data_IF_055289749980
#
_entry.id   IF_055289749980
#
_cell.length_a   1.000
_cell.length_b   1.000
_cell.length_c   1.000
_cell.angle_alpha   90.00
_cell.angle_beta   90.00
_cell.angle_gamma   90.00
#
_symmetry.space_group_name_H-M   'P 1'
#
loop_
_entity.id
_entity.type
_entity.pdbx_description
1 polymer ?
#
# COMPACT_ATOMS: atom_id res chain seq x y z
N UNK A 1 -18.83 20.75 10.40
CA UNK A 1 -19.50 20.18 10.41
C UNK A 1 -19.57 18.73 11.57
N UNK A 2 -18.49 18.26 11.55
CA UNK A 2 -18.24 17.48 13.29
C UNK A 2 -19.09 18.28 14.45
N UNK A 3 -18.69 19.35 14.89
CA UNK A 3 -18.97 19.72 15.87
C UNK A 3 -20.33 20.51 15.85
N UNK A 4 -20.71 21.17 14.62
CA UNK A 4 -21.76 21.49 14.21
C UNK A 4 -23.46 20.32 14.37
N UNK A 5 -22.96 18.95 13.81
CA UNK A 5 -23.77 17.78 13.90
C UNK A 5 -23.61 17.33 15.52
N UNK A 6 -22.60 17.86 16.19
CA UNK A 6 -22.24 16.68 17.69
C UNK A 6 -21.89 15.78 17.26
N UNK A 7 -21.02 15.10 16.33
CA UNK A 7 -20.69 13.70 16.28
C UNK A 7 -19.39 13.17 16.57
N UNK A 8 -19.86 12.38 18.17
CA UNK A 8 -18.64 11.60 18.90
C UNK A 8 -17.71 11.50 18.12
N UNK A 9 -16.54 11.58 17.66
CA UNK A 9 -15.22 11.11 17.32
C UNK A 9 -14.47 10.17 18.20
N UNK A 10 -14.88 9.52 19.62
CA UNK A 10 -14.31 8.79 20.41
C UNK A 10 -13.99 7.76 19.60
N UNK A 11 -15.14 7.09 18.27
CA UNK A 11 -14.94 5.76 17.88
C UNK A 11 -14.70 6.44 16.63
N UNK A 12 -13.93 5.60 15.91
CA UNK A 12 -13.39 5.82 14.27
C UNK A 12 -12.73 4.44 13.38
N UNK A 13 -13.38 4.10 12.56
CA UNK A 13 -12.88 3.13 11.70
C UNK A 13 -12.08 3.72 10.17
N UNK A 14 -10.76 2.73 10.08
CA UNK A 14 -10.06 3.63 9.22
C UNK A 14 -9.86 1.90 8.09
N UNK A 15 -9.40 2.74 7.08
CA UNK A 15 -9.64 1.67 5.81
C UNK A 15 -9.00 2.41 4.53
N UNK A 16 -8.35 1.34 3.80
CA UNK A 16 -8.00 1.89 2.28
C UNK A 16 -8.47 1.38 0.90
N UNK A 17 -8.83 2.14 0.26
CA UNK A 17 -9.14 1.96 -1.21
C UNK A 17 -8.12 2.29 -2.34
N UNK A 18 -8.42 1.66 -3.21
CA UNK A 18 -8.17 1.63 -5.11
C UNK A 18 -8.64 2.57 -5.35
N UNK A 19 -8.22 3.60 -6.19
CA UNK A 19 -8.49 4.75 -7.11
C UNK A 19 -7.47 4.71 -8.23
N UNK A 20 -8.25 4.08 -9.36
CA UNK A 20 -7.98 4.07 -10.35
C UNK A 20 -7.23 5.25 -11.42
N UNK A 21 -6.28 5.03 -11.97
CA UNK A 21 -5.47 6.39 -12.57
C UNK A 21 -6.47 5.56 -14.35
N UNK A 22 -6.88 6.97 -15.00
CA UNK A 22 -6.92 6.65 -16.57
C UNK A 22 -5.70 6.39 -17.58
N UNK A 23 -4.57 6.35 -17.16
CA UNK A 23 -3.32 6.32 -17.72
C UNK A 23 -3.42 4.75 -17.97
N UNK A 24 -2.55 4.02 -18.97
CA UNK A 24 -2.22 2.60 -19.14
C UNK A 24 -0.70 2.73 -18.25
N UNK A 25 -0.24 1.85 -18.01
CA UNK A 25 1.37 1.48 -18.09
C UNK A 25 2.09 1.37 -19.29
N UNK A 26 2.99 2.19 -19.51
CA UNK A 26 3.65 1.79 -20.71
C UNK A 26 5.08 0.42 -20.82
N UNK A 27 5.18 -0.15 -21.80
CA UNK A 27 6.24 -1.07 -21.73
C UNK A 27 7.51 -0.03 -21.54
N UNK A 28 8.56 -0.52 -21.39
CA UNK A 28 10.04 0.36 -20.63
C UNK A 28 10.21 1.05 -22.33
N UNK A 29 10.12 0.53 -23.12
CA UNK A 29 10.50 1.55 -24.63
C UNK A 29 9.63 2.66 -24.39
N UNK A 30 8.25 2.56 -24.36
CA UNK A 30 7.30 3.43 -24.25
C UNK A 30 7.65 4.38 -23.15
N UNK A 31 8.06 4.06 -21.90
CA UNK A 31 8.15 5.17 -21.23
C UNK A 31 9.55 5.88 -21.32
N UNK A 32 10.24 5.83 -21.83
CA UNK A 32 12.16 6.04 -22.54
C UNK A 32 10.99 7.36 -23.78
N UNK A 33 10.60 6.94 -24.86
CA UNK A 33 9.71 7.91 -25.76
C UNK A 33 8.88 8.70 -24.89
N UNK A 34 7.88 8.50 -24.15
CA UNK A 34 7.12 9.03 -23.77
C UNK A 34 7.80 10.59 -22.46
N UNK A 35 8.87 9.97 -21.67
CA UNK A 35 10.01 10.89 -21.34
C UNK A 35 10.53 11.90 -22.16
N UNK A 36 11.44 11.47 -23.22
CA UNK A 36 11.91 12.52 -23.94
C UNK A 36 10.70 13.11 -24.52
N UNK A 37 9.53 12.60 -25.42
CA UNK A 37 8.64 13.55 -26.19
C UNK A 37 8.29 14.65 -25.49
N UNK A 38 7.86 14.28 -23.63
CA UNK A 38 7.17 15.37 -22.78
C UNK A 38 8.24 16.44 -22.45
N UNK A 39 9.77 15.58 -23.07
CA UNK A 39 10.82 17.06 -22.47
C UNK A 39 10.81 17.94 -23.55
N UNK A 40 10.90 17.37 -24.76
CA UNK A 40 11.19 17.76 -26.09
C UNK A 40 9.69 19.31 -25.98
N UNK A 41 8.39 18.59 -25.90
CA UNK A 41 7.41 19.42 -26.12
C UNK A 41 7.52 20.66 -24.95
N UNK A 42 7.93 20.38 -23.82
CA UNK A 42 8.01 21.52 -22.83
C UNK A 42 8.81 22.41 -23.13
N UNK A 43 10.13 21.64 -23.37
CA UNK A 43 11.36 22.65 -23.98
C UNK A 43 11.04 23.42 -25.22
N UNK A 44 10.48 23.07 -26.17
CA UNK A 44 9.95 23.87 -27.28
C UNK A 44 9.52 25.34 -27.12
N UNK A 45 8.40 25.24 -26.05
CA UNK A 45 7.53 25.77 -25.25
C UNK A 45 7.90 26.97 -24.91
N UNK A 46 8.84 26.45 -23.73
CA UNK A 46 9.47 27.52 -22.43
C UNK A 46 10.91 28.12 -23.42
N UNK A 47 11.74 27.34 -24.05
CA UNK A 47 12.97 27.32 -24.41
C UNK A 47 13.27 27.27 -25.86
N UNK A 48 12.79 28.26 -26.72
CA UNK A 48 12.94 27.90 -28.38
C UNK A 48 13.67 27.69 -28.93
N UNK A 49 14.79 28.33 -28.40
CA UNK A 49 16.21 28.75 -29.00
C UNK A 49 17.16 27.43 -28.95
N UNK A 50 17.36 26.71 -27.44
CA UNK A 50 17.60 25.53 -27.18
C UNK A 50 16.76 24.56 -28.44
N UNK A 51 15.46 24.89 -28.01
CA UNK A 51 14.79 23.46 -28.91
C UNK A 51 15.84 23.45 -30.18
N UNK A 52 15.65 24.38 -31.13
CA UNK A 52 16.26 24.77 -32.32
C UNK A 52 17.53 23.89 -32.71
N UNK A 53 18.17 24.12 -31.87
CA UNK A 53 19.18 23.12 -31.78
C UNK A 53 19.58 22.01 -31.47
N UNK A 54 18.32 20.68 -31.06
CA UNK A 54 18.42 19.81 -31.15
C UNK A 54 18.33 19.05 -32.58
N UNK A 55 18.97 17.66 -32.59
CA UNK A 55 18.97 17.03 -33.64
C UNK A 55 17.86 17.13 -34.37
N UNK A 56 17.27 17.17 -35.57
CA UNK A 56 16.13 17.00 -36.43
C UNK A 56 15.73 15.50 -36.80
N UNK A 57 16.78 14.32 -36.28
CA UNK A 57 16.44 13.24 -36.27
C UNK A 57 15.21 12.50 -35.07
N UNK A 58 16.16 13.09 -34.14
CA UNK A 58 16.01 13.18 -32.20
C UNK A 58 14.35 13.67 -32.38
N UNK A 59 13.99 14.92 -33.30
CA UNK A 59 13.33 15.23 -33.08
C UNK A 59 11.54 14.22 -33.66
N UNK A 60 12.38 14.10 -35.16
CA UNK A 60 11.30 13.14 -35.56
C UNK A 60 10.83 11.78 -35.02
N UNK A 61 11.91 11.12 -34.24
CA UNK A 61 11.66 10.04 -33.22
C UNK A 61 10.67 10.17 -32.43
N UNK A 62 10.89 11.63 -31.80
CA UNK A 62 10.04 11.55 -30.17
C UNK A 62 9.08 12.21 -30.51
N UNK A 63 8.85 13.46 -31.00
CA UNK A 63 8.19 14.78 -31.02
C UNK A 63 7.13 14.37 -32.70
N UNK A 64 7.85 14.31 -33.52
CA UNK A 64 6.88 14.63 -34.78
C UNK A 64 5.88 13.01 -34.88
N UNK A 65 7.00 11.79 -34.53
CA UNK A 65 6.52 10.31 -34.21
C UNK A 65 6.43 9.62 -35.38
N UNK A 66 6.67 10.25 -36.77
CA UNK A 66 6.41 10.23 -38.30
C UNK A 66 8.37 9.47 -38.85
N UNK A 67 7.70 8.47 -40.29
CA UNK A 67 8.85 8.02 -40.65
C UNK A 67 9.46 6.82 -40.29
N UNK A 68 10.45 6.35 -41.18
CA UNK A 68 11.25 5.27 -40.41
C UNK A 68 12.09 5.30 -39.35
N UNK A 69 12.24 4.32 -38.43
CA UNK A 69 12.85 4.79 -37.24
C UNK A 69 11.82 5.57 -36.00
N UNK A 70 10.89 6.02 -36.40
CA UNK A 70 10.51 6.44 -35.11
C UNK A 70 9.48 5.16 -34.44
N UNK A 71 9.25 5.61 -33.02
CA UNK A 71 8.84 4.51 -32.18
C UNK A 71 7.54 4.11 -31.89
N UNK A 72 6.57 4.75 -33.01
CA UNK A 72 4.85 4.62 -33.10
C UNK A 72 4.61 3.44 -33.61
N UNK A 73 5.18 2.63 -34.79
CA UNK A 73 4.59 1.41 -34.89
C UNK A 73 5.71 0.04 -34.52
N UNK A 74 6.41 0.60 -33.53
CA UNK A 74 7.44 -0.56 -32.84
C UNK A 74 6.76 -1.92 -32.20
N UNK A 75 6.94 -3.04 -33.18
CA UNK A 75 6.08 -4.38 -32.84
C UNK A 75 6.74 -4.76 -31.56
N UNK A 76 5.88 -5.40 -30.29
CA UNK A 76 6.23 -5.97 -28.59
C UNK A 76 7.46 -6.68 -28.88
N UNK A 77 8.12 -7.62 -29.90
CA UNK A 77 9.36 -7.65 -30.14
C UNK A 77 10.40 -7.45 -30.41
N UNK A 78 10.37 -6.56 -31.72
CA UNK A 78 10.95 -5.09 -31.32
C UNK A 78 11.61 -4.16 -30.06
N UNK A 79 10.71 -3.91 -29.55
CA UNK A 79 11.12 -3.09 -28.61
C UNK A 79 12.18 -3.37 -27.62
N UNK A 80 12.13 -4.58 -27.29
CA UNK A 80 13.63 -5.21 -26.87
C UNK A 80 14.93 -4.98 -26.94
N UNK A 81 14.56 -4.84 -28.73
CA UNK A 81 16.21 -4.90 -29.64
C UNK A 81 16.12 -2.94 -29.63
N UNK A 82 15.14 -2.25 -29.59
CA UNK A 82 15.42 -0.70 -30.16
C UNK A 82 15.34 -0.06 -28.57
N UNK A 83 15.68 -0.57 -27.14
CA UNK A 83 15.52 0.01 -25.74
C UNK A 83 16.36 0.62 -25.63
N UNK A 84 17.76 -0.27 -25.73
CA UNK A 84 19.18 0.48 -25.81
C UNK A 84 19.56 1.71 -26.64
N UNK A 85 18.90 1.95 -27.80
CA UNK A 85 18.65 2.93 -28.84
C UNK A 85 17.83 4.12 -28.23
N UNK A 86 16.86 3.76 -27.41
CA UNK A 86 16.11 4.97 -26.64
C UNK A 86 16.78 5.54 -25.81
N UNK A 87 17.68 4.18 -24.74
CA UNK A 87 18.13 5.14 -23.63
C UNK A 87 19.24 5.54 -23.97
N UNK A 88 19.97 5.41 -24.91
CA UNK A 88 21.38 6.15 -25.22
C UNK A 88 20.67 8.01 -26.00
N UNK A 89 19.56 7.88 -26.18
CA UNK A 89 19.25 8.92 -26.83
C UNK A 89 18.90 10.04 -25.89
N UNK A 90 17.80 9.26 -25.03
CA UNK A 90 17.57 10.12 -23.14
C UNK A 90 18.97 10.27 -22.79
N UNK A 91 19.78 9.60 -23.12
CA UNK A 91 21.11 10.14 -22.20
C UNK A 91 21.46 11.40 -22.73
N UNK A 92 21.78 11.13 -24.03
CA UNK A 92 22.65 12.42 -24.38
C UNK A 92 21.08 13.43 -24.70
N UNK A 93 20.32 13.56 -24.83
CA UNK A 93 19.56 14.67 -23.95
C UNK A 93 20.09 15.16 -22.58
N UNK A 94 20.35 13.94 -21.97
CA UNK A 94 20.02 14.61 -20.39
C UNK A 94 21.61 15.50 -20.75
N UNK A 95 22.55 14.90 -21.03
CA UNK A 95 24.00 15.24 -20.60
C UNK A 95 23.95 17.08 -22.15
N UNK A 96 22.90 16.91 -22.76
CA UNK A 96 23.43 18.44 -23.45
C UNK A 96 22.52 19.70 -22.57
N UNK A 97 21.63 19.48 -21.89
CA UNK A 97 21.09 20.11 -21.57
C UNK A 97 20.94 19.82 -19.58
N UNK A 98 22.22 19.43 -19.42
CA UNK A 98 22.46 19.49 -17.71
C UNK A 98 23.03 20.63 -17.40
N UNK A 99 23.51 21.30 -17.94
CA UNK A 99 24.42 22.27 -17.71
C UNK A 99 23.58 23.75 -17.87
N UNK A 100 22.41 24.05 -18.10
CA UNK A 100 21.38 25.01 -18.76
C UNK A 100 20.32 25.19 -18.58
N UNK A 101 19.88 26.49 -18.10
CA UNK A 101 18.62 26.55 -17.41
C UNK A 101 17.64 25.70 -17.41
N UNK A 102 17.51 25.00 -19.13
CA UNK A 102 16.56 24.33 -19.06
C UNK A 102 16.34 22.73 -17.89
N UNK A 103 17.33 22.47 -17.69
CA UNK A 103 17.62 21.69 -16.18
C UNK A 103 16.42 22.04 -15.35
N UNK A 104 16.37 23.03 -14.94
CA UNK A 104 15.14 23.27 -14.31
C UNK A 104 13.74 23.03 -14.67
N UNK A 105 13.57 22.48 -15.71
CA UNK A 105 12.07 22.08 -16.13
C UNK A 105 11.74 20.60 -15.78
N UNK A 106 10.38 20.71 -15.02
CA UNK A 106 9.51 19.67 -14.03
C UNK A 106 10.13 18.28 -14.92
N UNK A 107 9.55 18.25 -16.63
CA UNK A 107 10.14 17.01 -17.39
C UNK A 107 11.36 17.04 -17.73
N UNK A 108 12.12 17.52 -17.38
CA UNK A 108 13.70 17.33 -17.20
C UNK A 108 14.06 16.71 -16.25
N UNK A 109 13.97 16.91 -14.84
CA UNK A 109 13.82 16.07 -13.83
C UNK A 109 13.11 14.75 -13.87
N UNK A 110 12.00 14.54 -14.34
CA UNK A 110 11.38 13.54 -14.65
C UNK A 110 12.41 12.51 -15.87
N UNK A 111 12.91 13.03 -16.88
CA UNK A 111 13.95 12.65 -17.81
C UNK A 111 14.80 11.81 -17.06
N UNK A 112 15.50 12.04 -16.00
CA UNK A 112 16.63 11.90 -15.27
C UNK A 112 16.27 10.84 -14.67
N UNK A 113 15.00 11.10 -13.90
CA UNK A 113 14.44 9.61 -12.55
C UNK A 113 14.50 8.67 -13.29
N UNK A 114 13.72 8.67 -14.80
CA UNK A 114 13.16 7.76 -15.58
C UNK A 114 14.32 7.07 -16.13
N UNK A 115 15.51 7.83 -16.38
CA UNK A 115 16.40 7.41 -17.23
C UNK A 115 17.39 6.87 -15.97
N UNK A 116 17.73 7.03 -14.47
CA UNK A 116 18.54 6.56 -13.61
C UNK A 116 17.29 5.14 -13.26
N UNK A 117 16.19 4.94 -13.24
CA UNK A 117 15.18 3.60 -12.63
C UNK A 117 15.58 2.45 -13.84
N UNK A 118 15.76 3.20 -15.11
CA UNK A 118 15.48 2.48 -16.04
C UNK A 118 17.21 1.68 -16.17
N UNK A 119 18.04 2.69 -16.30
CA UNK A 119 19.34 2.44 -17.02
C UNK A 119 20.42 2.65 -16.25
N UNK A 120 22.06 2.33 -16.13
CA UNK A 120 23.08 2.84 -15.74
C UNK A 120 24.10 3.31 -16.77
N UNK A 121 25.03 4.30 -16.15
CA UNK A 121 25.60 4.86 -16.83
C UNK A 121 26.86 4.20 -16.44
N UNK A 122 27.99 3.60 -17.79
CA UNK A 122 29.47 2.62 -17.73
C UNK A 122 30.26 3.35 -17.55
N UNK A 123 31.62 2.67 -17.44
CA UNK A 123 32.76 3.63 -18.23
C UNK A 123 33.24 3.17 -19.50
N UNK A 124 32.63 2.23 -19.89
CA UNK A 124 32.78 1.92 -21.22
C UNK A 124 32.24 2.50 -22.35
N UNK A 125 33.38 3.06 -23.36
CA UNK A 125 33.10 4.32 -24.01
C UNK A 125 32.70 3.89 -25.02
N UNK A 126 32.53 2.56 -25.16
CA UNK A 126 31.57 1.85 -26.74
C UNK A 126 30.25 1.06 -26.17
N UNK A 127 30.23 1.36 -25.14
CA UNK A 127 28.63 0.98 -24.54
C UNK A 127 28.45 1.92 -23.44
N UNK A 128 28.54 3.23 -23.87
CA UNK A 128 28.41 4.20 -22.00
C UNK A 128 26.94 3.86 -21.48
N UNK A 129 25.95 3.38 -22.02
CA UNK A 129 24.28 3.14 -21.44
C UNK A 129 24.31 1.41 -21.67
N UNK A 130 24.05 1.08 -20.35
CA UNK A 130 23.32 -0.15 -19.89
C UNK A 130 22.09 -0.21 -19.68
N UNK A 131 21.03 -1.12 -20.30
CA UNK A 131 19.83 -0.76 -19.28
C UNK A 131 19.61 -2.10 -18.69
N UNK A 132 19.47 -1.41 -17.92
CA UNK A 132 19.15 -1.98 -16.26
C UNK A 132 18.43 -3.58 -16.79
N UNK A 133 18.27 -5.00 -16.11
CA UNK A 133 17.46 -5.84 -16.23
C UNK A 133 16.24 -5.50 -15.75
N UNK A 134 14.78 -6.26 -15.93
CA UNK A 134 13.58 -5.97 -15.81
C UNK A 134 13.81 -6.15 -14.29
N UNK A 135 12.47 -5.28 -13.17
CA UNK A 135 12.64 -5.51 -11.76
C UNK A 135 11.45 -6.75 -11.83
N UNK A 136 11.79 -7.59 -11.11
CA UNK A 136 10.58 -8.87 -10.65
C UNK A 136 9.41 -8.48 -9.58
N UNK A 137 9.48 -7.30 -9.49
CA UNK A 137 8.36 -7.35 -8.00
C UNK A 137 7.73 -5.99 -8.23
N UNK A 138 6.95 -5.65 -7.48
CA UNK A 138 6.26 -4.30 -7.52
C UNK A 138 7.26 -3.35 -7.09
N UNK A 139 7.58 -2.17 -7.94
CA UNK A 139 8.06 -1.49 -8.55
C UNK A 139 7.66 -0.50 -8.02
N UNK A 140 8.59 0.52 -7.34
CA UNK A 140 7.87 2.39 -7.08
C UNK A 140 8.37 3.50 -8.36
N UNK A 141 8.78 2.74 -9.52
CA UNK A 141 9.34 3.16 -10.37
C UNK A 141 8.14 4.12 -11.34
N UNK A 142 8.49 4.76 -12.08
CA UNK A 142 6.93 5.51 -13.22
C UNK A 142 7.12 4.50 -14.14
N UNK A 143 5.62 4.15 -14.16
CA UNK A 143 4.74 3.60 -15.40
C UNK A 143 4.15 4.00 -16.69
N UNK A 144 4.28 5.49 -16.29
CA UNK A 144 4.01 6.30 -16.97
C UNK A 144 4.28 8.12 -17.15
N UNK A 145 4.83 8.56 -18.01
CA UNK A 145 5.49 9.94 -17.69
C UNK A 145 4.23 10.76 -17.81
N UNK A 146 3.13 10.39 -17.89
CA UNK A 146 2.03 11.42 -18.55
C UNK A 146 1.47 11.60 -16.98
N UNK A 147 1.97 10.34 -15.84
CA UNK A 147 1.28 10.51 -14.47
C UNK A 147 2.55 9.82 -13.76
N UNK A 148 3.66 10.38 -13.65
CA UNK A 148 4.70 9.91 -12.82
C UNK A 148 3.97 9.36 -11.21
N UNK A 149 3.19 9.70 -10.82
CA UNK A 149 2.92 9.14 -9.22
C UNK A 149 2.28 8.10 -8.84
N UNK A 150 1.77 7.84 -10.03
CA UNK A 150 0.66 6.64 -10.10
C UNK A 150 1.53 5.33 -10.02
N UNK A 151 0.57 4.50 -9.17
CA UNK A 151 1.97 3.03 -9.28
C UNK A 151 0.98 1.54 -9.78
N UNK A 152 1.91 1.05 -10.19
CA UNK A 152 1.20 -0.60 -10.09
C UNK A 152 1.64 -1.55 -9.25
N UNK A 153 0.29 -1.90 -8.70
CA UNK A 153 0.32 -3.54 -7.85
C UNK A 153 -0.09 -4.38 -8.76
N UNK A 154 0.28 -5.85 -8.95
CA UNK A 154 -0.23 -7.19 -9.08
C UNK A 154 -1.86 -7.49 -8.90
N UNK A 155 -1.65 -7.08 -7.38
CA UNK A 155 -3.46 -7.31 -7.20
C UNK A 155 -4.59 -6.51 -7.27
N UNK A 156 -3.86 -5.00 -7.42
CA UNK A 156 -4.50 -4.18 -7.44
C UNK A 156 -4.69 -2.93 -8.68
N UNK A 157 -3.81 -3.36 -9.67
CA UNK A 157 -3.83 -2.58 -10.55
C UNK A 157 -2.96 -1.42 -11.00
N UNK A 158 -3.56 -0.01 -11.78
CA UNK A 158 -2.71 0.81 -11.72
C UNK A 158 -3.55 1.84 -11.06
N UNK A 159 -3.30 2.78 -10.09
CA UNK A 159 -3.52 4.12 -10.03
C UNK A 159 -2.90 4.65 -8.34
N UNK A 160 -3.44 4.67 -7.47
CA UNK A 160 -3.39 5.49 -6.12
C UNK A 160 -3.77 4.56 -4.90
N UNK A 161 -3.54 4.70 -3.14
CA UNK A 161 -4.11 4.37 -2.56
C UNK A 161 -4.78 5.47 -2.02
N UNK A 162 -6.22 5.30 -1.68
CA UNK A 162 -6.71 6.23 -0.59
C UNK A 162 -7.12 5.42 0.52
N UNK A 163 -6.56 6.39 1.69
CA UNK A 163 -7.10 5.62 2.89
C UNK A 163 -8.02 6.85 3.54
N UNK A 164 -9.06 6.31 4.24
CA UNK A 164 -9.88 7.11 5.14
C UNK A 164 -10.66 6.76 6.30
N UNK A 165 -10.35 7.61 7.08
CA UNK A 165 -10.74 7.39 8.56
C UNK A 165 -12.13 7.89 9.14
N UNK A 166 -13.32 7.25 8.91
CA UNK A 166 -14.42 7.84 9.35
C UNK A 166 -15.07 7.51 11.08
N UNK A 167 -15.88 8.27 11.56
CA UNK A 167 -16.39 8.21 12.89
C UNK A 167 -17.30 7.16 12.65
N UNK A 168 -17.96 6.35 13.65
CA UNK A 168 -18.79 5.57 13.63
C UNK A 168 -20.17 5.27 15.38
N UNK A 169 -21.02 5.54 15.51
CA UNK A 169 -21.95 4.89 16.53
C UNK A 169 -22.55 3.23 16.27
N UNK A 170 -22.02 2.58 17.73
CA UNK A 170 -22.95 1.47 17.77
C UNK A 170 -24.81 1.95 17.94
N UNK A 171 -25.07 1.16 17.36
CA UNK A 171 -26.89 1.13 17.57
C UNK A 171 -27.48 0.63 18.50
N UNK A 172 -26.77 -0.09 20.00
CA UNK A 172 -26.98 -0.56 21.47
C UNK A 172 -26.89 0.42 22.03
N UNK A 173 -26.73 1.80 22.06
CA UNK A 173 -27.01 2.83 23.19
C UNK A 173 -28.22 2.94 23.84
N UNK A 174 -28.64 2.10 25.01
CA UNK A 174 -29.79 2.40 25.76
C UNK A 174 -30.56 3.91 25.94
N UNK A 175 -29.45 4.61 25.70
CA UNK A 175 -29.73 6.01 26.12
C UNK A 175 -30.24 7.21 25.11
N UNK A 176 -30.50 6.73 23.82
CA UNK A 176 -31.05 7.46 22.72
C UNK A 176 -32.53 7.21 22.40
N UNK A 177 -32.88 8.03 22.67
CA UNK A 177 -34.71 8.79 22.31
C UNK A 177 -34.86 8.00 20.93
N UNK A 178 -35.35 6.53 20.94
CA UNK A 178 -35.99 5.86 19.31
C UNK A 178 -36.23 7.05 18.35
N UNK A 179 -37.10 7.55 18.70
CA UNK A 179 -37.95 9.04 18.23
C UNK A 179 -36.60 9.97 17.08
N UNK A 180 -35.17 10.10 17.71
CA UNK A 180 -34.18 10.58 16.82
C UNK A 180 -33.79 9.57 15.98
N UNK A 181 -33.37 9.94 14.38
CA UNK A 181 -32.53 9.14 13.61
C UNK A 181 -31.22 9.54 14.18
N UNK A 182 -30.75 8.55 14.19
CA UNK A 182 -28.70 8.29 14.05
C UNK A 182 -27.68 9.12 13.36
N UNK A 183 -27.27 9.63 14.08
CA UNK A 183 -26.11 10.85 13.60
C UNK A 183 -25.05 9.90 12.79
N UNK A 184 -24.82 10.91 11.56
CA UNK A 184 -24.68 10.39 10.19
C UNK A 184 -22.87 9.86 11.08
N UNK A 185 -22.42 9.07 10.59
CA UNK A 185 -20.94 8.88 10.15
C UNK A 185 -20.26 9.88 9.37
N UNK A 186 -19.32 10.74 9.52
CA UNK A 186 -18.29 11.84 8.96
C UNK A 186 -17.39 11.27 8.66
N UNK A 187 -16.77 11.10 7.59
CA UNK A 187 -15.14 10.81 7.17
C UNK A 187 -14.61 12.27 7.73
N UNK A 188 -13.35 11.63 8.64
CA UNK A 188 -12.66 12.77 9.54
C UNK A 188 -11.09 13.16 8.99
N UNK A 189 -11.10 11.72 8.23
CA UNK A 189 -9.17 12.40 7.33
C UNK A 189 -9.51 11.35 6.21
N UNK A 190 -8.75 11.95 5.27
CA UNK A 190 -8.42 11.52 3.78
C UNK A 190 -6.69 11.59 3.65
N UNK A 191 -6.26 11.08 3.17
CA UNK A 191 -4.99 10.64 2.79
C UNK A 191 -4.91 10.23 1.10
N UNK A 192 -3.93 10.44 0.36
CA UNK A 192 -3.42 9.67 -1.01
C UNK A 192 -1.77 9.91 -0.89
N UNK A 193 -1.82 8.05 -0.85
CA UNK A 193 -0.36 7.63 -0.91
C UNK A 193 -0.17 6.52 -2.52
N UNK A 194 0.89 6.32 -2.64
CA UNK A 194 1.60 5.78 -3.55
C UNK A 194 0.91 4.09 -3.44
N UNK A 195 -0.12 3.93 -4.66
CA UNK A 195 -0.32 2.32 -4.82
C UNK A 195 0.73 1.05 -4.07
N UNK A 196 1.54 1.31 -3.90
CA UNK A 196 2.65 0.57 -3.24
C UNK A 196 3.10 0.60 -2.02
N UNK A 197 2.55 1.59 -0.88
CA UNK A 197 2.36 1.59 0.31
C UNK A 197 1.72 0.66 0.67
N UNK A 198 2.60 0.14 2.01
CA UNK A 198 1.64 -0.61 2.88
C UNK A 198 0.62 -0.38 3.61
N UNK A 199 -0.14 -0.57 4.11
CA UNK A 199 -1.43 0.14 4.69
C UNK A 199 -0.76 0.32 6.00
N UNK A 200 -0.58 -0.67 6.79
CA UNK A 200 0.36 0.04 8.24
C UNK A 200 0.68 1.03 8.64
N UNK A 201 1.29 1.37 7.12
CA UNK A 201 2.21 3.02 7.16
C UNK A 201 1.37 3.89 7.49
N UNK A 202 0.18 3.75 6.75
CA UNK A 202 -0.70 5.41 7.07
C UNK A 202 -1.17 5.25 8.40
N UNK A 203 -1.07 4.07 8.93
CA UNK A 203 -1.62 4.68 10.54
C UNK A 203 -1.24 5.95 11.09
N UNK A 204 0.11 5.94 11.61
CA UNK A 204 0.71 6.98 12.12
C UNK A 204 0.49 8.54 11.59
N UNK A 205 0.48 8.33 10.51
CA UNK A 205 0.14 9.83 9.56
C UNK A 205 -1.65 10.04 9.77
N UNK A 206 -2.25 9.13 9.98
CA UNK A 206 -3.47 9.52 9.79
C UNK A 206 -4.00 9.74 11.37
N UNK A 207 -3.47 9.27 12.45
CA UNK A 207 -3.78 9.53 13.46
C UNK A 207 -3.00 11.02 14.39
N UNK A 208 -1.95 10.97 13.87
CA UNK A 208 -1.10 12.54 13.93
C UNK A 208 -2.35 13.58 13.64
N UNK A 209 -2.50 13.31 11.80
CA UNK A 209 -3.75 14.62 11.50
C UNK A 209 -4.56 14.80 12.12
N UNK A 210 -5.46 13.24 12.60
CA UNK A 210 -6.09 13.52 13.87
C UNK A 210 -6.06 14.33 14.92
N UNK A 211 -5.15 14.09 14.92
CA UNK A 211 -5.01 14.74 16.94
C UNK A 211 -4.86 16.03 16.63
N UNK A 212 -3.65 16.37 15.29
CA UNK A 212 -3.96 17.91 15.01
C UNK A 212 -5.01 18.97 14.68
N UNK A 213 -5.95 17.66 14.20
CA UNK A 213 -7.31 18.83 14.03
C UNK A 213 -8.75 18.57 15.24
N UNK A 214 -8.30 17.54 16.50
CA UNK A 214 -8.64 17.69 17.80
C UNK A 214 -10.04 16.48 17.44
N UNK A 215 -9.76 15.31 16.82
CA UNK A 215 -10.74 14.43 16.22
C UNK A 215 -10.05 13.21 16.45
N UNK A 216 -9.11 13.66 17.42
CA UNK A 216 -8.81 11.94 17.44
C UNK A 216 -9.50 10.79 18.04
N UNK A 217 -9.37 9.69 17.87
CA UNK A 217 -10.25 8.45 18.19
C UNK A 217 -9.37 8.03 19.52
N UNK A 218 -10.05 7.96 20.38
CA UNK A 218 -9.95 6.46 21.50
C UNK A 218 -9.98 5.47 21.17
N UNK A 219 -10.78 4.80 20.53
CA UNK A 219 -10.85 3.75 19.79
C UNK A 219 -10.96 3.61 17.78
N UNK A 220 -9.68 2.40 17.27
CA UNK A 220 -9.95 2.67 15.96
C UNK A 220 -9.95 1.35 15.86
N UNK A 221 -11.04 0.99 14.80
CA UNK A 221 -11.08 -0.56 13.84
C UNK A 221 -10.65 -0.22 12.78
N UNK A 222 -9.67 -1.40 12.50
CA UNK A 222 -9.52 -1.53 10.83
C UNK A 222 -8.83 -2.76 10.87
N UNK A 223 -8.81 -3.15 9.15
CA UNK A 223 -8.33 -4.59 8.89
C UNK A 223 -6.99 -4.97 9.60
N UNK A 224 -7.12 -6.72 8.97
CA UNK A 224 -5.86 -7.08 9.77
C UNK A 224 -4.43 -6.68 9.36
N UNK A 225 -4.32 -6.31 8.53
CA UNK A 225 -2.93 -5.54 7.91
C UNK A 225 -2.36 -3.86 8.80
N UNK A 226 -3.40 -4.08 9.53
CA UNK A 226 -2.80 -2.75 10.77
C UNK A 226 -2.98 -3.72 11.90
N UNK A 227 -3.57 -5.51 12.07
CA UNK A 227 -3.30 -6.16 13.29
C UNK A 227 -1.84 -6.64 13.61
N UNK A 228 -0.62 -6.05 13.04
CA UNK A 228 0.73 -6.14 14.19
C UNK A 228 0.73 -6.10 15.22
N UNK A 229 1.37 -6.46 15.78
CA UNK A 229 1.80 -5.96 17.31
C UNK A 229 2.62 -4.68 17.35
N UNK A 230 3.36 -4.26 16.60
CA UNK A 230 3.93 -2.67 16.23
C UNK A 230 2.81 -1.77 15.83
N UNK A 231 1.82 -2.31 15.23
CA UNK A 231 0.79 -0.85 15.16
C UNK A 231 -0.19 -0.62 16.29
N UNK A 232 -0.03 -1.90 16.91
CA UNK A 232 -0.70 -1.54 18.45
C UNK A 232 0.00 -1.30 19.18
N UNK A 233 0.91 -0.81 19.20
CA UNK A 233 2.11 -0.63 20.10
C UNK A 233 1.86 1.19 19.99
N UNK A 234 1.85 1.30 18.23
CA UNK A 234 2.11 2.74 17.86
C UNK A 234 0.84 3.60 18.11
N UNK A 235 -0.64 2.51 17.84
CA UNK A 235 -1.29 3.52 18.74
C UNK A 235 -1.73 3.68 20.33
N UNK A 236 -1.60 2.51 21.32
CA UNK A 236 -0.94 2.85 22.55
C UNK A 236 -0.28 4.06 22.59
N UNK A 237 0.76 3.97 22.22
CA UNK A 237 1.67 5.17 22.42
C UNK A 237 1.01 6.52 21.96
N UNK A 238 -0.18 7.03 21.38
CA UNK A 238 -0.78 7.85 20.97
C UNK A 238 -1.87 7.49 21.62
N UNK A 239 -2.39 6.86 22.59
CA UNK A 239 -3.67 7.02 23.46
C UNK A 239 -4.64 6.44 22.69
N UNK A 240 -4.49 5.48 21.63
CA UNK A 240 -5.71 5.09 21.09
C UNK A 240 -5.80 3.70 20.99
N UNK A 241 -6.67 3.24 21.38
CA UNK A 241 -7.19 1.57 21.49
C UNK A 241 -7.40 0.91 19.85
N UNK A 242 -6.78 -0.18 19.39
CA UNK A 242 -6.77 -0.34 17.99
C UNK A 242 -7.45 -1.74 18.44
N UNK A 243 -8.53 -1.90 17.16
CA UNK A 243 -9.41 -2.88 17.26
C UNK A 243 -9.15 -3.63 15.47
N UNK A 244 -7.64 -4.39 15.35
CA UNK A 244 -7.65 -4.69 14.50
C UNK A 244 -7.77 -6.33 14.53
N UNK A 245 -8.25 -7.03 13.75
CA UNK A 245 -7.51 -8.93 13.92
C UNK A 245 -6.23 -8.96 13.16
N UNK A 246 -5.66 -9.80 13.90
CA UNK A 246 -4.19 -10.32 13.70
C UNK A 246 -4.20 -11.16 12.41
N UNK A 247 -3.18 -11.29 11.85
CA UNK A 247 -2.74 -11.95 10.65
C UNK A 247 -3.15 -13.34 10.63
N UNK A 248 -3.30 -14.29 9.93
CA UNK A 248 -3.36 -15.45 10.04
C UNK A 248 -1.75 -15.73 10.09
N UNK A 249 -1.54 -16.63 11.33
CA UNK A 249 -0.30 -17.56 11.16
C UNK A 249 0.04 -18.04 9.80
N UNK A 250 1.36 -17.91 9.68
CA UNK A 250 2.12 -18.29 8.19
C UNK A 250 2.12 -19.74 8.18
N UNK A 251 1.48 -20.34 7.23
CA UNK A 251 0.87 -21.90 6.94
C UNK A 251 -0.36 -22.16 7.45
N UNK A 252 -1.42 -22.01 8.00
CA UNK A 252 -2.39 -21.83 8.19
C UNK A 252 -3.03 -22.83 7.15
N UNK A 253 -3.29 -21.28 5.65
CA UNK A 253 -3.58 -21.60 4.75
C UNK A 253 -3.01 -22.93 3.54
N UNK A 254 -2.23 -23.88 4.12
CA UNK A 254 -1.43 -24.84 3.64
C UNK A 254 -2.02 -26.01 4.48
N UNK A 255 -2.59 -25.81 5.68
CA UNK A 255 -2.77 -26.87 6.56
C UNK A 255 -1.85 -27.50 7.81
N UNK A 256 -0.91 -26.26 7.80
CA UNK A 256 0.35 -26.58 8.38
C UNK A 256 0.25 -26.07 9.91
N UNK A 257 0.27 -27.21 10.99
CA UNK A 257 0.43 -26.59 12.02
C UNK A 257 1.49 -25.34 12.73
N UNK A 258 0.52 -24.52 13.59
CA UNK A 258 0.74 -23.42 14.17
C UNK A 258 1.12 -23.16 15.93
N UNK A 259 1.58 -21.87 16.01
CA UNK A 259 1.45 -21.93 18.02
C UNK A 259 0.12 -22.29 18.11
N UNK A 260 -0.48 -21.47 17.42
CA UNK A 260 -2.59 -21.95 18.21
C UNK A 260 -2.41 -23.60 18.72
N UNK A 261 -1.97 -24.54 17.61
CA UNK A 261 -2.43 -26.01 17.90
C UNK A 261 -1.64 -26.29 19.31
N UNK A 262 -0.44 -25.58 19.47
CA UNK A 262 0.27 -26.37 20.95
C UNK A 262 -0.33 -25.95 21.88
N UNK A 263 -0.33 -26.40 23.42
CA UNK A 263 -0.12 -25.96 24.77
C UNK A 263 1.25 -24.94 24.88
N UNK A 264 0.90 -23.82 25.45
CA UNK A 264 1.84 -23.52 26.18
C UNK A 264 1.91 -22.76 27.50
N UNK A 265 2.53 -22.81 28.02
CA UNK A 265 2.66 -22.09 29.46
C UNK A 265 2.28 -20.29 29.25
N UNK A 266 2.76 -19.99 30.52
CA UNK A 266 2.28 -18.70 31.21
C UNK A 266 3.48 -17.86 30.17
N UNK A 267 4.81 -18.32 30.15
CA UNK A 267 6.06 -17.78 29.21
C UNK A 267 5.91 -17.69 27.91
N UNK A 268 5.06 -18.86 27.70
CA UNK A 268 4.69 -18.95 25.96
C UNK A 268 5.63 -20.37 25.65
N UNK A 269 6.10 -21.09 26.42
CA UNK A 269 6.81 -22.20 26.14
C UNK A 269 5.65 -23.12 25.43
N UNK A 270 5.86 -23.82 24.59
CA UNK A 270 5.14 -25.04 24.46
C UNK A 270 5.71 -25.79 25.18
N UNK A 271 4.69 -26.56 25.69
CA UNK A 271 4.54 -27.91 26.97
C UNK A 271 3.77 -28.99 26.24
N UNK A 272 3.15 -28.62 25.26
CA UNK A 272 2.75 -29.87 24.74
C UNK A 272 2.15 -30.07 23.17
N UNK A 273 2.26 -30.79 22.18
CA UNK A 273 2.41 -30.73 20.93
C UNK A 273 0.67 -31.28 20.51
N UNK A 274 0.15 -30.93 19.90
CA UNK A 274 -1.31 -31.71 19.38
C UNK A 274 -1.07 -33.15 19.46
N UNK A 275 -0.26 -34.19 18.79
CA UNK A 275 -0.17 -35.28 19.22
C UNK A 275 -0.15 -35.86 20.99
N UNK A 276 -0.14 -34.96 21.63
CA UNK A 276 -0.18 -35.08 22.85
C UNK A 276 1.87 -35.42 23.51
N UNK A 277 2.86 -35.18 22.52
CA UNK A 277 3.52 -35.00 23.24
C UNK A 277 4.59 -33.72 23.75
N UNK A 278 5.38 -34.12 25.38
CA UNK A 278 6.02 -32.59 25.18
C UNK A 278 7.52 -32.90 25.23
N UNK A 279 8.00 -31.54 24.87
CA UNK A 279 9.41 -31.27 24.03
C UNK A 279 10.51 -32.47 25.41
N UNK A 280 11.50 -32.49 24.88
CA UNK A 280 12.60 -32.99 26.32
C UNK A 280 13.75 -32.37 26.33
N UNK A 281 13.27 -31.12 25.44
CA UNK A 281 14.06 -29.73 26.12
C UNK A 281 12.98 -28.56 25.83
N UNK A 282 13.14 -27.82 26.94
CA UNK A 282 12.38 -26.19 26.49
C UNK A 282 13.35 -25.23 26.97
N UNK A 283 14.17 -23.87 26.05
CA UNK A 283 14.86 -22.91 26.49
C UNK A 283 14.17 -21.79 26.17
N UNK A 284 13.60 -20.88 27.33
CA UNK A 284 13.98 -18.99 26.85
C UNK A 284 14.88 -18.53 27.00
N UNK A 285 14.92 -17.42 25.72
CA UNK A 285 16.26 -16.68 25.81
C UNK A 285 15.62 -15.51 25.49
N UNK A 286 16.18 -14.10 25.46
CA UNK A 286 15.89 -12.69 25.36
C UNK A 286 14.69 -12.79 24.16
N UNK A 287 15.59 -13.49 22.91
CA UNK A 287 14.50 -12.85 21.68
C UNK A 287 13.81 -13.92 21.04
N UNK A 288 13.92 -15.34 21.31
CA UNK A 288 13.46 -16.35 20.74
C UNK A 288 13.07 -17.82 22.56
N UNK A 289 12.20 -18.36 21.84
CA UNK A 289 11.93 -19.63 22.30
C UNK A 289 12.37 -20.45 21.71
N UNK A 290 12.94 -21.90 22.45
CA UNK A 290 13.06 -22.97 21.67
C UNK A 290 12.54 -24.11 22.31
N UNK A 291 12.00 -24.79 21.52
CA UNK A 291 11.50 -26.78 22.02
C UNK A 291 12.51 -27.22 21.08
N UNK A 292 12.58 -28.48 21.91
CA UNK A 292 13.22 -29.69 20.78
C UNK A 292 12.34 -31.11 21.38
N UNK A 293 11.63 -31.95 20.54
CA UNK A 293 11.29 -33.02 20.57
C UNK A 293 11.75 -34.46 20.68
N UNK A 294 11.68 -35.42 21.09
CA UNK A 294 12.09 -36.65 20.84
C UNK A 294 12.46 -37.27 19.33
N UNK A 295 13.19 -37.22 18.40
CA UNK A 295 13.18 -37.70 16.99
C UNK A 295 12.80 -38.87 16.77
N UNK A 296 12.59 -39.81 17.63
CA UNK A 296 12.21 -41.41 17.78
C UNK A 296 10.62 -41.28 17.85
N UNK A 297 10.00 -40.32 18.76
CA UNK A 297 8.51 -39.76 18.57
C UNK A 297 7.99 -39.50 17.86
N UNK A 298 8.73 -38.18 17.47
CA UNK A 298 8.42 -37.55 15.99
C UNK A 298 8.49 -38.41 14.79
N UNK A 299 9.07 -39.69 14.07
CA UNK A 299 9.52 -40.38 13.33
C UNK A 299 8.60 -41.35 13.00
N UNK A 300 7.43 -41.74 13.66
CA UNK A 300 6.31 -42.13 13.32
C UNK A 300 4.70 -41.27 13.73
N UNK A 301 5.01 -40.23 13.69
CA UNK A 301 4.22 -39.12 13.86
C UNK A 301 3.57 -38.62 12.36
N UNK A 302 1.64 -38.60 12.50
CA UNK A 302 1.19 -38.41 11.23
C UNK A 302 1.06 -37.16 11.07
N UNK A 303 1.69 -36.09 11.75
CA UNK A 303 1.71 -34.54 11.19
C UNK A 303 2.58 -34.46 10.87
N UNK A 304 3.84 -35.40 10.92
CA UNK A 304 5.19 -34.99 10.27
C UNK A 304 5.45 -33.85 9.54
N UNK A 305 4.67 -34.08 8.15
CA UNK A 305 4.89 -33.16 7.39
C UNK A 305 4.11 -31.79 6.86
N UNK A 306 3.44 -31.42 8.31
CA UNK A 306 2.80 -29.91 8.71
C UNK A 306 3.42 -29.49 9.60
N UNK A 307 4.00 -30.24 10.93
CA UNK A 307 4.60 -30.09 12.01
C UNK A 307 6.05 -28.81 11.95
N UNK A 308 5.91 -28.16 12.37
CA UNK A 308 6.90 -26.67 12.45
C UNK A 308 8.62 -27.36 13.10
N UNK A 309 8.20 -28.21 13.93
CA UNK A 309 9.47 -29.04 14.68
C UNK A 309 10.56 -29.87 13.72
N UNK A 310 9.32 -30.19 12.88
CA UNK A 310 9.99 -31.48 11.43
C UNK A 310 10.34 -31.06 10.41
N UNK A 311 10.66 -29.42 10.51
CA UNK A 311 10.85 -28.76 9.19
C UNK A 311 12.81 -29.85 8.36
N UNK A 312 12.15 -29.62 6.63
CA UNK A 312 12.57 -30.63 6.09
C UNK A 312 14.78 -30.41 6.41
N UNK A 313 15.11 -31.13 5.94
CA UNK A 313 16.52 -31.42 6.42
C UNK A 313 17.26 -31.36 7.47
N UNK A 314 16.66 -30.98 8.27
CA UNK A 314 17.10 -31.94 10.23
C UNK A 314 16.40 -32.64 10.80
N UNK A 315 17.74 -33.05 11.11
CA UNK A 315 17.80 -34.61 12.37
C UNK A 315 17.08 -34.82 13.74
N UNK A 316 17.25 -32.95 13.92
CA UNK A 316 17.02 -32.56 15.34
C UNK A 316 15.18 -32.11 15.21
N UNK A 317 14.54 -32.36 16.02
CA UNK A 317 13.28 -32.13 16.21
C UNK A 317 12.84 -30.93 16.70
N UNK A 318 13.68 -29.65 16.30
CA UNK A 318 13.61 -28.37 17.05
C UNK A 318 12.74 -26.90 16.84
N UNK A 319 11.90 -26.70 17.18
CA UNK A 319 11.59 -25.71 16.36
C UNK A 319 11.72 -24.50 17.33
N UNK A 320 12.24 -23.14 16.92
CA UNK A 320 12.23 -21.64 17.96
C UNK A 320 11.41 -20.88 17.16
N UNK A 321 10.82 -20.34 17.65
CA UNK A 321 9.67 -19.12 17.61
C UNK A 321 10.04 -18.13 18.33
N UNK A 322 9.40 -16.70 18.25
CA UNK A 322 9.73 -15.44 19.25
C UNK A 322 8.44 -15.42 19.99
N UNK A 323 9.05 -14.11 21.09
CA UNK A 323 7.76 -13.65 22.15
C UNK A 323 7.01 -13.08 21.43
N UNK A 324 7.13 -12.24 20.21
CA UNK A 324 6.37 -11.55 18.97
C UNK A 324 5.41 -12.94 18.42
N UNK A 325 5.95 -14.33 18.11
CA UNK A 325 4.70 -14.74 17.69
C UNK A 325 3.16 -14.99 18.89
N UNK A 326 4.59 -15.90 19.97
CA UNK A 326 3.57 -15.85 21.07
C UNK A 326 2.54 -14.61 21.63
N UNK A 327 2.99 -13.31 21.37
CA UNK A 327 1.11 -12.49 21.96
C UNK A 327 0.66 -12.60 20.09
N UNK A 328 1.41 -12.75 19.13
CA UNK A 328 0.30 -13.04 17.98
C UNK A 328 -0.57 -14.01 17.98
N UNK A 329 -0.24 -15.36 18.45
CA UNK A 329 -0.95 -16.51 19.05
C UNK A 329 -2.02 -16.25 19.85
N UNK A 330 -1.54 -15.76 21.31
CA UNK A 330 -3.06 -15.23 22.01
C UNK A 330 -3.68 -14.40 21.57
N UNK A 331 -3.31 -13.11 20.70
CA UNK A 331 -4.44 -12.23 20.20
C UNK A 331 -4.95 -13.37 19.29
N UNK A 332 -4.54 -13.87 18.21
CA UNK A 332 -5.77 -14.78 17.12
C UNK A 332 -6.39 -15.48 18.27
N UNK A 333 -6.30 -15.90 19.36
CA UNK A 333 -7.01 -16.82 20.09
C UNK A 333 -8.22 -15.97 20.57
N UNK A 334 -7.98 -14.77 21.34
CA UNK A 334 -8.92 -13.52 21.45
C UNK A 334 -9.81 -12.64 20.69
N UNK A 335 -9.45 -13.24 19.21
CA UNK A 335 -10.45 -12.82 17.89
C UNK A 335 -11.09 -13.49 17.44
N UNK A 336 -11.11 -14.65 18.05
CA UNK A 336 -11.61 -15.56 18.03
C UNK A 336 -12.93 -15.83 18.74
N UNK A 337 -13.15 -14.84 19.80
CA UNK A 337 -14.09 -14.68 20.99
C UNK A 337 -15.32 -13.79 19.92
N UNK A 338 -16.40 -13.92 20.53
CA UNK A 338 -17.78 -13.36 20.29
C UNK A 338 -17.58 -12.07 20.54
N UNK A 339 -17.05 -11.45 21.75
CA UNK A 339 -17.01 -10.19 22.38
C UNK A 339 -15.93 -9.50 21.48
N UNK A 340 -14.97 -9.76 20.86
CA UNK A 340 -14.59 -9.08 19.77
C UNK A 340 -15.08 -9.30 18.25
N UNK A 341 -15.73 -9.87 18.26
CA UNK A 341 -16.63 -10.28 17.04
C UNK A 341 -17.62 -9.46 17.09
N UNK A 342 -18.27 -8.95 18.19
CA UNK A 342 -19.36 -8.02 18.16
C UNK A 342 -18.79 -6.77 18.14
N UNK A 343 -17.39 -6.05 18.66
CA UNK A 343 -17.09 -5.44 19.20
C UNK A 343 -16.58 -4.54 17.57
N UNK A 344 -15.88 -5.53 16.81
CA UNK A 344 -15.21 -5.59 15.33
C UNK A 344 -16.22 -5.24 14.10
N UNK A 345 -17.73 -5.72 14.53
CA UNK A 345 -18.80 -6.07 13.36
C UNK A 345 -18.98 -4.47 12.76
N UNK A 346 -18.53 -3.62 13.45
CA UNK A 346 -18.75 -1.94 13.27
C UNK A 346 -17.76 -1.68 12.12
N UNK A 347 -16.83 -2.23 11.98
CA UNK A 347 -15.80 -2.17 11.02
C UNK A 347 -16.03 -2.13 9.68
N UNK A 348 -17.18 -3.19 8.89
CA UNK A 348 -17.98 -2.90 8.05
C UNK A 348 -18.35 -2.45 7.42
N UNK A 349 -18.60 -0.85 7.95
CA UNK A 349 -19.48 0.43 7.82
C UNK A 349 -18.53 0.92 6.51
N UNK A 350 -17.29 1.04 7.21
CA UNK A 350 -16.72 1.73 6.01
C UNK A 350 -16.69 1.28 4.34
N UNK A 351 -17.15 0.10 4.31
CA UNK A 351 -16.95 -0.65 3.17
C UNK A 351 -18.00 0.26 2.17
N UNK A 352 -19.06 0.13 2.88
CA UNK A 352 -20.47 1.23 2.38
C UNK A 352 -19.70 2.34 2.06
N UNK A 353 -18.84 3.19 2.71
CA UNK A 353 -18.24 4.33 2.73
C UNK A 353 -17.49 4.72 1.54
N UNK A 354 -16.52 3.63 1.38
CA UNK A 354 -15.85 3.43 0.29
C UNK A 354 -16.53 3.31 -0.87
N UNK A 355 -17.92 2.52 -0.83
CA UNK A 355 -18.14 2.25 -2.03
C UNK A 355 -18.99 3.71 -2.78
N UNK A 356 -19.96 4.16 -1.68
CA UNK A 356 -20.20 5.80 -2.35
C UNK A 356 -19.04 6.27 -2.21
N UNK A 357 -18.05 6.71 -1.95
CA UNK A 357 -16.71 7.37 -2.28
C UNK A 357 -16.53 7.23 -3.58
N UNK A 358 -16.30 5.95 -4.35
CA UNK A 358 -16.07 5.47 -5.42
C UNK A 358 -17.10 5.35 -6.71
N UNK A 359 -18.56 5.14 -6.16
CA UNK A 359 -19.34 4.95 -7.41
C UNK A 359 -20.22 6.37 -7.45
N UNK A 360 -20.50 7.08 -5.95
CA UNK A 360 -21.06 8.18 -5.82
C UNK A 360 -20.56 9.78 -5.97
N UNK A 361 -19.57 9.85 -5.55
CA UNK A 361 -18.64 10.36 -5.58
C UNK A 361 -17.46 10.84 -6.71
N UNK A 362 -17.61 9.45 -7.64
CA UNK A 362 -17.04 9.69 -8.95
C UNK A 362 -15.45 8.95 -8.83
N UNK A 363 -14.82 8.79 -7.48
CA UNK A 363 -13.38 8.74 -7.54
C UNK A 363 -12.87 7.08 -7.85
N UNK A 364 -14.09 6.36 -8.62
CA UNK A 364 -13.56 4.88 -9.03
C UNK A 364 -12.73 4.88 -10.26
N UNK A 365 -12.59 6.01 -10.98
CA UNK A 365 -11.52 6.18 -11.89
C UNK A 365 -11.57 7.86 -12.24
N UNK A 366 -10.27 8.37 -11.74
CA UNK A 366 -9.82 9.63 -12.02
C UNK A 366 -9.88 10.20 -13.13
N UNK A 367 -9.99 11.56 -13.36
CA UNK A 367 -9.93 12.47 -14.72
C UNK A 367 -8.56 13.14 -14.47
N UNK A 368 -8.27 13.17 -13.41
CA UNK A 368 -6.87 14.24 -12.93
C UNK A 368 -5.67 13.14 -12.81
N UNK A 369 -4.43 14.05 -12.39
CA UNK A 369 -3.14 12.96 -12.90
C UNK A 369 -2.42 14.42 -11.49
N UNK A 370 -1.12 12.95 -11.32
CA UNK A 370 -0.36 13.49 -10.20
C UNK A 370 -0.51 13.61 -8.67
N UNK A 371 -0.47 13.65 -8.22
CA UNK A 371 -0.54 13.34 -6.23
C UNK A 371 -1.09 14.43 -5.85
N UNK A 372 -0.45 15.82 -5.75
CA UNK A 372 -1.59 16.56 -5.70
C UNK A 372 -2.68 17.22 -5.85
N UNK A 373 -3.15 16.68 -7.23
CA UNK A 373 -4.66 17.17 -8.20
C UNK A 373 -5.46 15.68 -7.51
N UNK A 374 -4.75 14.62 -7.14
CA UNK A 374 -5.55 13.59 -6.42
C UNK A 374 -5.95 13.48 -5.44
N UNK A 375 -4.93 14.03 -4.54
CA UNK A 375 -5.51 14.28 -2.92
C UNK A 375 -6.99 15.56 -2.57
N UNK A 376 -6.47 16.27 -3.46
CA UNK A 376 -7.28 17.70 -3.61
C UNK A 376 -8.49 16.60 -3.97
N UNK A 377 -9.09 16.55 -5.21
CA UNK A 377 -10.19 15.97 -6.27
C UNK A 377 -10.54 14.96 -4.64
N UNK A 378 -9.94 14.24 -3.63
CA UNK A 378 -10.25 13.07 -2.82
C UNK A 378 -10.51 13.79 -1.68
N UNK A 379 -10.08 15.05 -1.38
CA UNK A 379 -10.63 15.61 -0.36
C UNK A 379 -11.78 16.68 -0.27
N UNK A 380 -11.63 16.95 -1.48
CA UNK A 380 -13.46 17.61 -2.06
C UNK A 380 -14.54 16.56 -1.98
N UNK A 381 -14.20 15.19 -2.43
CA UNK A 381 -15.17 14.67 -2.30
C UNK A 381 -15.48 13.71 -1.35
N UNK A 382 -14.72 13.71 -0.29
CA UNK A 382 -14.67 13.26 1.20
C UNK A 382 -15.67 14.43 1.66
N UNK A 383 -15.73 15.92 1.54
CA UNK A 383 -16.32 16.62 2.14
C UNK A 383 -17.99 16.65 1.19
N UNK A 384 -17.74 16.54 0.11
CA UNK A 384 -19.46 16.54 -0.44
C UNK A 384 -20.01 15.20 0.05
N UNK A 385 -19.35 13.92 0.40
CA UNK A 385 -19.84 12.52 0.86
C UNK A 385 -20.39 13.20 2.65
N UNK A 386 -19.36 14.39 3.50
CA UNK A 386 -19.95 14.80 4.43
C UNK A 386 -21.12 15.83 4.37
N UNK A 387 -20.97 16.43 3.35
CA UNK A 387 -22.27 17.46 3.30
C UNK A 387 -23.71 16.57 2.95
N UNK A 388 -23.24 15.59 2.02
CA UNK A 388 -24.32 14.70 1.41
C UNK A 388 -25.61 14.21 2.98
N UNK A 389 -24.49 13.64 3.53
CA UNK A 389 -24.71 13.04 5.12
C UNK A 389 -25.35 13.82 6.38
N UNK A 390 -24.57 14.95 6.03
CA UNK A 390 -25.16 16.05 7.24
C UNK A 390 -26.63 16.32 6.57
N UNK A 391 -26.77 16.68 5.31
CA UNK A 391 -28.26 17.29 4.68
C UNK A 391 -29.66 16.04 4.86
N UNK A 392 -28.97 15.01 4.63
CA UNK A 392 -30.06 13.94 4.65
C UNK A 392 -30.13 13.77 6.13
N UNK A 393 -29.83 13.57 7.15
CA UNK A 393 -29.74 13.92 8.83
C UNK A 393 -30.70 15.27 8.96
N UNK A 394 -30.11 16.32 8.85
CA UNK A 394 -30.94 17.34 8.67
C UNK A 394 -32.32 17.10 8.30
N UNK A 395 -32.98 16.57 7.32
CA UNK A 395 -34.06 16.68 6.35
C UNK A 395 -34.20 15.38 7.35
N UNK A 396 -33.88 14.09 8.09
CA UNK A 396 -34.72 13.61 8.97
C UNK A 396 -35.38 13.88 10.07
N UNK A 397 -34.46 14.89 10.75
CA UNK A 397 -34.47 15.58 12.26
C UNK A 397 -35.54 16.96 12.16
N UNK A 398 -35.56 17.37 11.23
CA UNK A 398 -37.03 18.21 10.48
C UNK A 398 -36.85 19.48 10.15
#
# INVERSE_FOLDING_TARGET
LIEHVGVDTSKQRLDSTVVRTAIRGLPRLGILVEAASKFLRELSRKHPEPYATVDAEVLRKYVERQGDGCFADTRPSESKRRLPEAARDVYELIERFRQTDTAALESYGLLQRIFHEQCEVTDDSSAPVVVRPPRTSDCDGVINPSDPDARYNKHRGTGYLVQIMETFAEDDSPEEDDSQPAKPDLITHVAVDKLTMHDQDALEPALDDADQRGVKPKELLADSHYGSNECLEKGRERGVEMVSPSMPAKGTRQGKLTLEDFELDEQGLVVRCPMGQSPVEARVAEVRLQVLFDPGVCAGCPRQSDCPAAAAGRRERRWQYTHDRVRQCARRLEDASDAFRDRYRWRSGVEATMSRFKHQMGMARLRVRGMAKVTYVAMLRALGLNIHRVAAYRTAVG
#
